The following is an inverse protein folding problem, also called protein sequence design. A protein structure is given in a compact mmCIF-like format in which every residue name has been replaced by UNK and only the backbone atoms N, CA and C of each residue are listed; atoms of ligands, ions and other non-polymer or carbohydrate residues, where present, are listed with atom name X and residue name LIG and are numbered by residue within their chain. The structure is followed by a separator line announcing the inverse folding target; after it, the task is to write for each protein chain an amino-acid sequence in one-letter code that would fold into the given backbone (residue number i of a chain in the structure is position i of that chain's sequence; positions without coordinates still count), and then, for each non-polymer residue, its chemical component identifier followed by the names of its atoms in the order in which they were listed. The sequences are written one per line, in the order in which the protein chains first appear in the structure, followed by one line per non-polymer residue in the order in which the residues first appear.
data_IF_040042450296
#
_entry.id   IF_040042450296
#
_cell.length_a   1.000
_cell.length_b   1.000
_cell.length_c   1.000
_cell.angle_alpha   90.00
_cell.angle_beta   90.00
_cell.angle_gamma   90.00
#
_symmetry.space_group_name_H-M   'P 1'
#
loop_
_entity.id
_entity.type
_entity.pdbx_description
1 polymer ?
#
# COMPACT_ATOMS: atom_id res chain seq x y z
N UNK A 1 -23.09 -2.50 -7.59
CA UNK A 1 -22.25 -1.95 -6.22
C UNK A 1 -20.78 -1.79 -6.46
N UNK A 2 -19.93 -1.27 -6.72
CA UNK A 2 -19.17 -1.02 -7.22
C UNK A 2 -17.70 -1.41 -6.49
N UNK A 3 -16.86 -2.21 -6.85
CA UNK A 3 -15.53 -3.14 -6.03
C UNK A 3 -14.95 -2.09 -5.07
N UNK A 4 -14.91 -0.53 -5.41
CA UNK A 4 -14.19 0.69 -4.61
C UNK A 4 -15.28 0.74 -3.42
N UNK A 5 -16.62 0.44 -3.41
CA UNK A 5 -18.06 0.44 -2.65
C UNK A 5 -17.51 -0.38 -1.45
N UNK A 6 -17.53 -1.39 -1.98
CA UNK A 6 -17.26 -2.88 -1.16
C UNK A 6 -15.80 -2.35 -0.16
N UNK A 7 -14.83 -2.45 -0.69
CA UNK A 7 -13.80 -2.25 -0.17
C UNK A 7 -13.62 -1.21 1.17
N UNK A 8 -14.32 0.20 0.76
CA UNK A 8 -15.12 1.18 1.67
C UNK A 8 -15.71 0.12 3.03
N UNK A 9 -16.52 -0.37 2.37
CA UNK A 9 -17.12 -0.77 3.81
C UNK A 9 -16.16 -2.08 4.72
N UNK A 10 -15.27 -2.67 3.87
CA UNK A 10 -14.82 -3.40 4.83
C UNK A 10 -13.33 -2.85 5.62
N UNK A 11 -13.00 -1.86 4.74
CA UNK A 11 -12.06 -1.04 5.70
C UNK A 11 -12.83 -0.25 6.73
N UNK A 12 -13.51 0.51 6.78
CA UNK A 12 -14.37 1.29 7.84
C UNK A 12 -15.33 0.17 9.15
N UNK A 13 -15.07 -0.95 8.72
CA UNK A 13 -14.80 -2.28 10.02
C UNK A 13 -14.12 -2.68 10.89
N UNK A 14 -12.84 -2.21 10.40
CA UNK A 14 -11.37 -2.28 10.97
C UNK A 14 -11.10 -1.21 12.21
N UNK A 15 -10.52 -1.57 13.39
CA UNK A 15 -10.23 -0.62 14.00
C UNK A 15 -9.03 0.65 13.63
N UNK A 16 -8.62 1.97 13.98
CA UNK A 16 -7.92 2.62 13.50
C UNK A 16 -6.10 2.24 13.72
N UNK A 17 -6.52 1.65 14.72
CA UNK A 17 -5.12 1.05 15.39
C UNK A 17 -4.42 -0.26 14.12
N UNK A 18 -5.63 -1.08 13.62
CA UNK A 18 -4.90 -1.94 12.93
C UNK A 18 -4.76 -1.92 11.79
N UNK A 19 -5.58 -0.87 11.31
CA UNK A 19 -5.06 -0.11 9.62
C UNK A 19 -4.23 0.24 9.70
N UNK A 20 -3.81 1.49 10.56
CA UNK A 20 -2.02 1.49 10.71
C UNK A 20 -1.02 0.56 10.43
N UNK A 21 -1.38 -0.51 11.53
CA UNK A 21 -0.52 -1.74 11.52
C UNK A 21 -0.52 -2.08 10.05
N UNK A 22 -1.51 -2.27 9.27
CA UNK A 22 -1.66 -3.45 8.50
C UNK A 22 -1.04 -2.47 6.87
N UNK A 23 -1.06 -1.04 7.01
CA UNK A 23 -0.67 -0.48 6.22
C UNK A 23 0.67 -0.10 6.04
N UNK A 24 1.59 -0.61 7.40
CA UNK A 24 2.97 -0.60 7.85
C UNK A 24 3.24 -1.98 7.05
N UNK A 25 2.65 -3.25 8.14
CA UNK A 25 3.02 -4.59 7.53
C UNK A 25 2.89 -4.53 5.90
N UNK A 26 1.82 -4.24 5.16
CA UNK A 26 2.24 -3.69 3.77
C UNK A 26 3.13 -3.47 2.75
N UNK A 27 3.80 -2.70 3.65
CA UNK A 27 5.01 -1.30 2.98
C UNK A 27 6.05 -1.72 3.07
N UNK A 28 6.32 -2.51 4.50
CA UNK A 28 7.82 -3.71 4.99
C UNK A 28 7.42 -5.13 4.02
N UNK A 29 6.45 -5.55 3.86
CA UNK A 29 6.08 -6.70 3.13
C UNK A 29 6.69 -6.42 1.61
N UNK A 30 6.07 -5.24 1.09
CA UNK A 30 6.98 -5.07 -0.29
C UNK A 30 8.08 -4.44 -0.49
N UNK A 31 8.70 -3.64 0.58
CA UNK A 31 10.21 -3.58 0.32
C UNK A 31 10.98 -4.75 0.25
N UNK A 32 10.22 -5.84 1.17
CA UNK A 32 10.98 -6.99 1.40
C UNK A 32 11.13 -7.99 0.43
N UNK A 33 10.00 -7.70 -0.69
CA UNK A 33 9.58 -8.52 -2.40
C UNK A 33 10.38 -8.00 -2.83
N UNK A 34 10.78 -6.56 -3.34
CA UNK A 34 11.28 -5.58 -3.87
C UNK A 34 13.24 -6.63 -3.86
N UNK A 35 13.50 -6.34 -2.27
CA UNK A 35 14.71 -6.64 -2.26
C UNK A 35 15.11 -7.56 -2.53
N UNK A 36 14.06 -9.54 -1.99
CA UNK A 36 14.49 -10.64 -2.87
C UNK A 36 14.33 -10.66 -3.85
N UNK A 37 13.61 -9.67 -5.07
CA UNK A 37 13.76 -9.89 -6.21
C UNK A 37 14.17 -8.80 -7.29
N UNK A 38 15.00 -8.31 -6.72
CA UNK A 38 16.39 -7.06 -7.00
C UNK A 38 16.93 -7.33 -8.22
N UNK A 39 17.42 -8.51 -8.18
CA UNK A 39 18.53 -9.03 -9.61
C UNK A 39 17.49 -8.78 -11.07
N UNK A 40 15.92 -9.30 -10.27
CA UNK A 40 15.04 -9.75 -11.52
C UNK A 40 14.29 -8.93 -11.91
N UNK A 41 14.00 -7.66 -11.21
CA UNK A 41 13.29 -6.43 -11.12
C UNK A 41 13.64 -5.12 -11.70
N UNK A 42 15.27 -4.85 -11.27
CA UNK A 42 16.47 -3.74 -11.59
C UNK A 42 16.23 -3.35 -13.16
N UNK A 43 16.39 -4.46 -13.81
CA UNK A 43 16.06 -3.61 -15.06
C UNK A 43 14.83 -3.21 -15.24
N UNK A 44 13.50 -3.31 -14.77
CA UNK A 44 12.01 -2.37 -14.37
C UNK A 44 11.99 -1.58 -13.95
N UNK A 45 13.23 -1.15 -12.91
CA UNK A 45 12.68 0.16 -11.79
C UNK A 45 12.26 1.24 -12.44
N UNK A 46 13.08 2.10 -13.44
CA UNK A 46 12.84 2.95 -14.48
C UNK A 46 11.50 3.23 -14.71
N UNK A 47 10.91 1.89 -15.05
CA UNK A 47 9.66 2.16 -15.38
C UNK A 47 8.53 2.00 -14.33
N UNK A 48 8.94 1.26 -13.23
CA UNK A 48 8.29 1.26 -12.08
C UNK A 48 7.95 2.79 -10.74
N UNK A 49 9.48 3.15 -10.92
CA UNK A 49 9.27 4.34 -9.84
C UNK A 49 8.84 5.65 -10.87
N UNK A 50 8.47 5.78 -12.72
CA UNK A 50 8.14 6.74 -13.20
C UNK A 50 6.39 6.28 -13.07
N UNK A 51 6.30 5.13 -13.13
CA UNK A 51 4.58 5.09 -12.88
C UNK A 51 4.18 5.21 -11.34
N UNK A 52 4.91 4.64 -10.52
CA UNK A 52 4.77 5.34 -8.98
C UNK A 52 4.98 7.05 -8.77
N UNK A 53 5.83 7.57 -9.31
CA UNK A 53 6.11 9.01 -9.62
C UNK A 53 4.21 9.54 -10.11
N UNK A 54 4.18 9.25 -11.31
CA UNK A 54 3.19 9.53 -12.03
C UNK A 54 1.94 9.31 -11.30
N UNK A 55 1.15 8.51 -10.67
CA UNK A 55 0.11 8.18 -9.98
C UNK A 55 0.16 8.86 -8.68
N UNK A 56 0.86 8.95 -8.05
CA UNK A 56 1.18 9.96 -7.21
C UNK A 56 0.98 11.44 -7.36
N UNK A 57 1.52 11.58 -8.20
CA UNK A 57 1.60 13.35 -9.10
C UNK A 57 -0.09 12.98 -8.68
N UNK A 58 -0.93 12.08 -9.73
CA UNK A 58 -2.11 12.91 -9.92
C UNK A 58 -2.95 12.19 -9.00
N UNK A 59 -2.54 11.75 -7.45
CA UNK A 59 -3.18 11.48 -6.35
C UNK A 59 -2.96 12.58 -5.65
N UNK A 60 -1.83 13.39 -5.47
CA UNK A 60 -1.76 14.50 -4.88
C UNK A 60 -2.33 15.92 -5.53
N UNK A 61 -2.74 15.90 -7.12
CA UNK A 61 -2.77 16.96 -7.75
C UNK A 61 -4.33 16.57 -7.37
N UNK A 62 -5.39 15.77 -7.80
CA UNK A 62 -6.54 15.30 -7.19
C UNK A 62 -6.78 15.79 -5.40
N UNK A 63 -6.01 14.92 -4.53
CA UNK A 63 -6.09 15.48 -3.38
C UNK A 63 -5.89 16.74 -3.05
N UNK A 64 -5.32 18.03 -3.63
CA UNK A 64 -5.09 18.97 -3.28
C UNK A 64 -6.34 19.73 -3.84
N UNK A 65 -6.80 19.88 -5.03
CA UNK A 65 -7.62 20.47 -5.78
C UNK A 65 -9.20 20.22 -5.21
N UNK A 66 -9.27 18.98 -4.49
CA UNK A 66 -10.28 18.49 -3.34
C UNK A 66 -10.41 19.42 -2.19
N UNK A 67 -8.85 19.24 -1.00
CA UNK A 67 -8.77 19.94 -0.56
C UNK A 67 -9.05 21.84 -0.50
N UNK A 68 -9.15 22.38 -1.61
CA UNK A 68 -8.90 23.59 -2.02
C UNK A 68 -10.55 23.94 -1.75
N UNK A 69 -10.99 22.76 -2.83
CA UNK A 69 -12.43 22.82 -2.61
C UNK A 69 -13.78 22.35 -1.57
N UNK A 70 -12.83 22.53 -0.21
CA UNK A 70 -13.23 21.48 1.07
C UNK A 70 -14.08 20.37 0.62
N UNK A 71 -13.52 19.64 -0.38
CA UNK A 71 -14.06 18.32 -0.34
C UNK A 71 -13.28 17.17 0.36
N UNK A 72 -14.14 15.97 0.46
CA UNK A 72 -13.47 15.04 1.48
C UNK A 72 -13.27 14.35 0.32
N UNK A 73 -11.90 13.85 0.12
CA UNK A 73 -11.21 12.65 -0.62
C UNK A 73 -11.85 11.24 -0.71
N UNK A 74 -12.03 11.34 -1.95
CA UNK A 74 -12.69 9.69 -2.35
C UNK A 74 -11.78 8.51 -2.20
N UNK A 75 -12.74 7.50 -1.65
CA UNK A 75 -11.50 6.21 -1.27
C UNK A 75 -11.22 6.08 -2.71
N UNK A 76 -11.73 5.86 -3.73
CA UNK A 76 -10.71 5.70 -4.88
C UNK A 76 -9.74 6.93 -5.27
N UNK A 77 -9.37 7.95 -4.51
CA UNK A 77 -8.39 9.06 -4.80
C UNK A 77 -7.32 8.10 -3.90
N UNK A 78 -7.61 7.98 -2.87
CA UNK A 78 -7.10 7.16 -1.68
C UNK A 78 -6.26 6.00 -2.02
N UNK A 79 -6.98 4.86 -2.70
CA UNK A 79 -6.79 3.58 -3.47
C UNK A 79 -5.83 3.97 -4.61
N UNK A 80 -5.80 5.31 -5.18
CA UNK A 80 -4.56 5.67 -6.94
C UNK A 80 -3.33 5.61 -5.79
N UNK A 81 -3.38 6.31 -4.76
CA UNK A 81 -2.21 7.09 -3.48
C UNK A 81 -1.68 5.49 -3.19
N UNK A 82 -3.00 4.58 -2.63
CA UNK A 82 -1.69 3.24 -2.41
C UNK A 82 -1.18 2.43 -3.39
N UNK A 83 -1.61 2.68 -4.92
CA UNK A 83 -1.17 1.96 -5.66
C UNK A 83 0.19 2.58 -5.97
N UNK A 84 0.40 4.05 -6.08
CA UNK A 84 1.56 4.65 -6.59
C UNK A 84 2.57 4.19 -5.20
N UNK A 85 1.56 4.36 -3.59
CA UNK A 85 2.68 3.74 -2.62
C UNK A 85 3.64 2.33 -2.69
N UNK A 86 2.54 1.46 -3.21
CA UNK A 86 3.22 0.39 -3.50
C UNK A 86 4.16 -0.02 -4.62
N UNK A 87 4.18 0.83 -5.15
CA UNK A 87 5.27 0.66 -6.40
C UNK A 87 6.29 1.21 -6.03
N UNK A 88 6.13 2.33 -5.08
CA UNK A 88 7.58 3.55 -4.56
C UNK A 88 8.33 2.39 -3.62
N UNK A 89 7.21 1.56 -2.64
CA UNK A 89 8.16 0.87 -1.49
C UNK A 89 8.59 -0.26 -2.31
N UNK A 90 8.17 -0.99 -3.34
CA UNK A 90 8.81 -1.97 -4.15
C UNK A 90 10.04 -1.61 -4.46
N UNK A 91 9.66 -0.21 -5.46
CA UNK A 91 11.28 0.15 -5.96
C UNK A 91 12.18 0.35 -4.77
N UNK A 92 12.01 0.68 -4.04
CA UNK A 92 12.68 1.17 -2.87
C UNK A 92 13.46 0.03 -2.68
N UNK A 93 12.89 -1.30 -2.23
CA UNK A 93 13.35 -3.14 -1.85
C UNK A 93 14.43 -3.10 -3.14
N UNK A 94 13.72 -2.91 -4.51
CA UNK A 94 14.61 -3.77 -5.57
C UNK A 94 16.04 -2.56 -5.36
N UNK A 95 16.00 -1.18 -4.86
CA UNK A 95 17.12 -0.94 -5.04
C UNK A 95 18.21 -1.17 -3.82
N UNK A 96 17.66 -2.08 -2.78
CA UNK A 96 18.23 -2.22 -1.65
C UNK A 96 18.34 -3.67 -1.38
N UNK A 97 19.21 -4.00 -2.48
CA UNK A 97 19.46 -5.93 -2.79
C UNK A 97 20.48 -6.49 -1.48
N UNK A 98 21.05 -5.01 -0.20
CA UNK A 98 21.91 -5.74 0.69
C UNK A 98 20.87 -5.89 1.73
N UNK A 99 19.61 -5.42 1.74
CA UNK A 99 18.99 -6.01 3.22
C UNK A 99 19.21 -7.27 3.51
N UNK A 100 19.31 -7.21 4.49
CA UNK A 100 19.89 -8.94 5.00
C UNK A 100 18.42 -9.05 5.90
N UNK A 101 18.67 -10.58 5.51
CA UNK A 101 16.99 -11.40 6.18
C UNK A 101 16.00 -10.81 5.82
N UNK A 102 15.79 -10.50 4.37
CA UNK A 102 14.44 -9.99 3.47
C UNK A 102 13.37 -10.98 3.39
N UNK A 103 13.83 -11.95 3.89
CA UNK A 103 12.43 -12.84 4.22
C UNK A 103 11.97 -12.89 5.44
N UNK A 104 12.45 -12.88 6.71
CA UNK A 104 11.97 -12.56 8.03
C UNK A 104 11.49 -11.05 7.87
N UNK A 105 11.92 -10.05 7.00
CA UNK A 105 11.62 -8.86 7.25
C UNK A 105 10.31 -8.84 6.94
N UNK A 106 9.80 -9.59 5.39
CA UNK A 106 8.84 -10.17 4.52
C UNK A 106 7.44 -11.29 5.55
N UNK A 107 7.95 -11.60 6.50
CA UNK A 107 7.50 -12.23 7.97
C UNK A 107 6.78 -11.44 8.43
N UNK A 108 7.78 -10.47 9.26
CA UNK A 108 7.50 -9.17 10.22
C UNK A 108 6.22 -8.44 9.13
N UNK A 109 6.19 -8.19 7.86
CA UNK A 109 5.27 -7.63 7.10
C UNK A 109 4.03 -8.12 6.87
N UNK A 110 3.85 -9.46 6.80
CA UNK A 110 3.07 -10.16 6.84
C UNK A 110 2.53 -10.25 8.02
N UNK A 111 2.47 -10.82 9.18
CA UNK A 111 2.24 -10.16 10.67
C UNK A 111 1.58 -9.11 10.99
N UNK A 112 2.27 -7.91 10.43
CA UNK A 112 1.41 -7.07 11.17
C UNK A 112 0.21 -6.86 10.63
N UNK A 113 -0.15 -7.69 9.09
CA UNK A 113 -1.24 -7.75 8.49
C UNK A 113 -2.56 -8.04 9.24
N UNK A 114 -2.04 -8.94 10.01
CA UNK A 114 -2.88 -10.19 10.67
C UNK A 114 -4.38 -9.68 11.27
N UNK A 115 -3.63 -8.71 12.13
CA UNK A 115 -5.31 -8.03 13.35
C UNK A 115 -5.66 -7.61 12.67
N UNK A 116 -5.70 -6.76 11.32
CA UNK A 116 -6.20 -5.91 10.44
C UNK A 116 -7.46 -7.08 9.91
N UNK A 117 -6.77 -7.95 9.23
CA UNK A 117 -7.27 -9.30 8.62
C UNK A 117 -8.97 -9.82 9.39
N UNK A 118 -8.56 -10.49 10.71
CA UNK A 118 -8.88 -10.80 11.81
C UNK A 118 -10.49 -10.07 11.98
N UNK A 119 -10.12 -8.53 12.61
CA UNK A 119 -11.33 -7.75 12.33
C UNK A 119 -12.03 -7.88 11.17
N UNK A 120 -11.34 -7.69 9.85
CA UNK A 120 -12.53 -7.62 8.43
C UNK A 120 -13.74 -8.39 7.99
N UNK A 121 -12.75 -10.42 8.78
CA UNK A 121 -13.22 -11.03 8.78
C UNK A 121 -14.55 -11.92 9.86
N UNK A 122 -14.37 -10.91 11.41
CA UNK A 122 -15.19 -10.98 12.21
C UNK A 122 -16.41 -10.26 11.56
N UNK A 123 -16.09 -8.89 11.39
CA UNK A 123 -16.79 -8.29 10.81
C UNK A 123 -18.05 -8.31 9.65
N UNK A 124 -17.41 -9.50 8.38
CA UNK A 124 -17.86 -9.98 7.70
C UNK A 124 -18.66 -11.08 8.23
N UNK A 125 -19.05 -12.10 8.96
CA UNK A 125 -19.96 -13.05 9.64
C UNK A 125 -20.84 -12.25 10.67
N UNK A 126 -20.95 -10.96 10.74
CA UNK A 126 -22.02 -10.13 11.42
C UNK A 126 -22.80 -9.49 10.46
#
# INVERSE_FOLDING_TARGET
MGIWEWQEKLVKKASERNIRLAIIGKLIALIAIGALFSVQLIQYGYYIVTAATLILGIYFVGAFARWRKKKITTYSNNALGWIGMALLALYLGIQSPQIPYSIYILGLGIILTIPSLIEVVKGLKK
#
